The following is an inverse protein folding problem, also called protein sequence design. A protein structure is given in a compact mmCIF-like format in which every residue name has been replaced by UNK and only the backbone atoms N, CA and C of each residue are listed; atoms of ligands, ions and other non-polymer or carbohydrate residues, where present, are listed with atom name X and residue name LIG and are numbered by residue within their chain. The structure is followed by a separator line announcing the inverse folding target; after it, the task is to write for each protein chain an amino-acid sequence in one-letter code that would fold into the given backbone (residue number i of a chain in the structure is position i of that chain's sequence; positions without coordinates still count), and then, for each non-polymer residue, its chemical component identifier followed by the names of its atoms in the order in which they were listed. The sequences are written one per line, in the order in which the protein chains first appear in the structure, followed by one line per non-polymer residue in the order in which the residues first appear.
data_IF_739134183980
#
_entry.id   IF_739134183980
#
_cell.length_a   1.000
_cell.length_b   1.000
_cell.length_c   1.000
_cell.angle_alpha   90.00
_cell.angle_beta   90.00
_cell.angle_gamma   90.00
#
_symmetry.space_group_name_H-M   'P 1'
#
loop_
_entity.id
_entity.type
_entity.pdbx_description
1 polymer ?
#
# COMPACT_ATOMS: atom_id res chain seq x y z
N UNK A 1 3.07 13.67 27.70
CA UNK A 1 3.31 12.42 26.71
C UNK A 1 2.92 12.79 25.38
N UNK A 2 4.23 13.17 24.69
CA UNK A 2 3.98 12.83 23.33
C UNK A 2 4.02 11.45 22.97
N UNK A 3 2.85 10.95 22.56
CA UNK A 3 2.94 10.04 21.73
C UNK A 3 3.77 10.38 20.18
N UNK A 4 5.15 9.99 20.13
CA UNK A 4 5.79 9.86 19.25
C UNK A 4 5.20 8.94 17.97
N UNK A 5 4.54 8.86 17.78
CA UNK A 5 3.76 8.36 16.91
C UNK A 5 4.88 8.31 15.53
N UNK A 6 5.78 7.87 14.99
CA UNK A 6 6.40 8.35 13.61
C UNK A 6 6.02 7.83 12.77
N UNK A 7 5.38 9.01 11.83
CA UNK A 7 5.10 8.35 10.41
C UNK A 7 5.66 7.48 9.84
N UNK A 8 5.19 6.44 9.51
CA UNK A 8 5.84 5.39 8.85
C UNK A 8 6.10 6.29 7.60
N UNK A 9 7.69 5.70 6.92
CA UNK A 9 8.54 6.95 5.92
C UNK A 9 8.17 5.78 4.67
N UNK A 10 8.37 6.24 3.27
CA UNK A 10 8.35 5.38 2.47
C UNK A 10 9.61 4.83 2.02
N UNK A 11 9.53 3.61 1.68
CA UNK A 11 10.45 2.74 1.30
C UNK A 11 11.31 2.94 0.26
N UNK A 12 10.99 3.87 -0.54
CA UNK A 12 11.78 4.02 -2.11
C UNK A 12 12.59 5.72 -2.24
N UNK A 13 12.05 6.00 -1.23
CA UNK A 13 12.29 7.79 -1.61
C UNK A 13 12.33 8.33 0.33
N UNK A 14 12.32 7.96 1.31
CA UNK A 14 12.36 8.58 2.95
C UNK A 14 11.15 8.74 2.73
N UNK A 15 10.73 9.76 1.98
CA UNK A 15 9.36 11.12 2.29
C UNK A 15 8.18 10.45 2.81
N UNK A 16 7.25 10.77 3.62
CA UNK A 16 6.03 10.97 4.24
C UNK A 16 5.07 9.94 3.85
N UNK A 17 4.81 8.64 4.15
CA UNK A 17 4.05 7.57 3.29
C UNK A 17 2.35 8.29 3.70
N UNK A 18 1.94 7.47 2.63
CA UNK A 18 0.23 7.86 2.54
C UNK A 18 -0.50 6.25 2.81
N UNK A 19 0.24 5.47 2.62
CA UNK A 19 -0.34 3.87 2.24
C UNK A 19 0.56 2.84 3.27
N UNK A 20 0.09 1.85 3.58
CA UNK A 20 0.79 0.50 3.53
C UNK A 20 0.70 -0.40 3.00
N UNK A 21 1.52 -1.43 2.41
CA UNK A 21 1.54 -2.89 1.86
C UNK A 21 0.94 -3.93 2.91
N UNK A 22 -0.23 -4.75 2.60
CA UNK A 22 -0.60 -5.40 3.60
C UNK A 22 -0.82 -6.65 3.13
N UNK A 23 -0.47 -7.89 3.43
CA UNK A 23 -0.31 -9.07 2.70
C UNK A 23 -1.32 -10.12 3.77
N UNK A 24 -2.12 -10.69 2.70
CA UNK A 24 -3.22 -11.33 3.18
C UNK A 24 -2.46 -12.47 3.83
N UNK A 25 -1.58 -13.21 4.14
CA UNK A 25 -1.23 -14.46 4.58
C UNK A 25 0.33 -14.09 5.17
N UNK A 26 0.98 -14.08 6.62
CA UNK A 26 -0.05 -14.08 7.56
C UNK A 26 -1.39 -13.23 7.88
N UNK A 27 -2.67 -13.12 8.04
CA UNK A 27 -3.55 -12.30 7.71
C UNK A 27 -2.71 -10.69 8.57
N UNK A 28 -3.45 -9.73 7.30
CA UNK A 28 -2.91 -8.60 7.39
C UNK A 28 -1.72 -8.17 7.63
N UNK A 29 -0.84 -9.06 7.36
CA UNK A 29 0.97 -8.82 7.89
C UNK A 29 1.31 -7.55 7.13
N UNK A 30 1.77 -6.71 8.28
CA UNK A 30 2.35 -5.33 7.50
C UNK A 30 3.54 -5.89 6.87
N UNK A 31 3.88 -4.74 5.42
CA UNK A 31 5.10 -4.66 4.66
C UNK A 31 5.62 -3.22 4.56
N UNK A 32 5.97 -2.84 3.15
CA UNK A 32 6.53 -1.89 2.92
C UNK A 32 5.20 -0.44 3.52
N UNK A 33 6.06 0.68 3.62
CA UNK A 33 5.53 1.85 3.70
C UNK A 33 5.68 2.74 1.76
N UNK A 34 4.65 3.18 1.74
CA UNK A 34 4.62 3.92 0.03
C UNK A 34 4.28 5.49 0.29
N UNK A 35 4.92 6.37 -0.35
CA UNK A 35 4.52 7.89 -0.49
C UNK A 35 2.95 7.95 -1.57
N UNK A 36 3.11 9.05 -2.30
CA UNK A 36 1.93 9.05 -2.69
C UNK A 36 1.96 8.83 -3.98
N UNK A 37 3.42 9.47 -4.32
CA UNK A 37 4.01 8.95 -5.82
C UNK A 37 4.00 7.71 -5.83
N UNK A 38 4.47 6.59 -4.95
CA UNK A 38 4.69 4.96 -5.04
C UNK A 38 3.21 4.45 -5.11
N UNK A 39 2.17 4.85 -4.55
CA UNK A 39 1.28 4.11 -4.00
C UNK A 39 -0.18 4.79 -5.37
N UNK A 40 0.18 5.93 -6.18
CA UNK A 40 -0.84 6.25 -6.90
C UNK A 40 -0.92 5.19 -8.46
N UNK A 41 -2.02 4.76 -8.62
CA UNK A 41 -2.12 3.95 -9.96
C UNK A 41 -1.28 4.02 -11.01
N UNK A 42 -0.87 3.08 -11.50
CA UNK A 42 0.24 2.89 -12.58
C UNK A 42 -0.23 3.67 -13.86
N UNK A 43 -1.62 3.96 -14.39
CA UNK A 43 -2.24 4.90 -14.71
C UNK A 43 -2.25 5.88 -14.88
N UNK A 44 -1.49 6.79 -15.85
CA UNK A 44 -0.80 7.73 -15.74
C UNK A 44 -2.05 8.64 -15.75
N UNK A 45 -2.97 8.79 -16.56
CA UNK A 45 -4.22 9.47 -16.41
C UNK A 45 -5.29 9.36 -15.24
N UNK A 46 -5.12 8.38 -14.56
CA UNK A 46 -5.66 7.93 -13.59
C UNK A 46 -5.95 8.84 -12.31
N UNK A 47 -4.42 8.94 -11.87
CA UNK A 47 -4.37 10.18 -10.68
C UNK A 47 -4.60 9.47 -8.81
N UNK A 48 -5.04 8.11 -9.18
CA UNK A 48 -5.87 7.74 -7.92
C UNK A 48 -4.84 6.97 -7.45
N UNK A 49 -5.34 6.47 -5.83
CA UNK A 49 -4.20 5.50 -4.96
C UNK A 49 -4.96 4.15 -5.63
N UNK A 50 -3.56 3.16 -5.60
CA UNK A 50 -3.55 2.16 -6.11
C UNK A 50 -4.24 1.57 -5.08
N UNK A 51 -4.93 0.10 -4.94
CA UNK A 51 -5.96 -0.76 -4.16
C UNK A 51 -4.60 -2.02 -3.68
N UNK A 52 -4.20 -2.43 -5.06
CA UNK A 52 -3.63 -3.61 -5.03
C UNK A 52 -2.08 -3.37 -5.64
N UNK A 53 -0.44 -4.13 -5.10
CA UNK A 53 0.50 -3.41 -5.75
C UNK A 53 0.47 -5.00 -6.50
N UNK A 54 0.89 -4.84 -8.30
CA UNK A 54 1.06 -5.89 -8.70
C UNK A 54 2.67 -6.50 -8.57
N UNK A 55 2.67 -7.83 -7.61
CA UNK A 55 3.47 -8.28 -7.22
C UNK A 55 4.55 -8.67 -8.74
N UNK A 56 4.24 -8.76 -9.81
CA UNK A 56 4.94 -9.11 -11.00
C UNK A 56 5.98 -7.87 -11.53
N UNK A 57 4.79 -7.13 -11.78
CA UNK A 57 5.28 -5.76 -11.75
C UNK A 57 5.50 -4.52 -10.92
N UNK A 58 5.60 -4.85 -9.74
CA UNK A 58 5.76 -3.99 -9.11
C UNK A 58 5.30 -2.55 -9.15
N UNK A 59 4.11 -2.79 -9.80
CA UNK A 59 3.03 -1.24 -9.80
C UNK A 59 2.30 -1.48 -9.29
N UNK A 60 1.61 -0.53 -8.56
CA UNK A 60 0.01 -0.17 -8.17
C UNK A 60 -0.91 0.40 -8.84
N UNK A 61 -2.16 -0.35 -8.69
CA UNK A 61 -2.89 -0.50 -9.45
C UNK A 61 -4.77 -0.13 -8.89
N UNK A 62 -5.36 0.85 -9.25
CA UNK A 62 -6.53 1.21 -8.46
C UNK A 62 -7.67 -0.01 -8.69
N UNK A 63 -8.72 -0.18 -7.91
CA UNK A 63 -9.60 -0.93 -8.12
C UNK A 63 -10.43 -0.79 -9.62
N UNK A 64 -10.55 0.28 -10.38
CA UNK A 64 -10.82 0.14 -11.55
C UNK A 64 -10.36 -0.31 -12.18
N UNK A 65 -8.70 0.27 -12.65
CA UNK A 65 -7.95 -0.43 -13.40
C UNK A 65 -7.29 -1.41 -12.97
N UNK A 66 -7.37 -1.98 -12.03
CA UNK A 66 -6.87 -3.66 -11.72
C UNK A 66 -7.69 -4.14 -12.67
N UNK A 67 -8.85 -4.63 -12.37
CA UNK A 67 -10.15 -4.84 -13.45
C UNK A 67 -10.08 -4.60 -14.81
N UNK A 68 -9.89 -3.52 -15.14
CA UNK A 68 -9.64 -3.89 -16.70
C UNK A 68 -8.59 -4.57 -17.57
N UNK A 69 -7.48 -4.59 -16.68
CA UNK A 69 -6.27 -5.44 -16.95
C UNK A 69 -6.88 -6.98 -17.32
N UNK A 70 -6.85 -6.67 -18.21
CA UNK A 70 -8.01 -8.42 -19.06
C UNK A 70 -6.65 -9.33 -19.56
N UNK A 71 -5.31 -8.56 -19.98
CA UNK A 71 -4.37 -9.06 -20.92
C UNK A 71 -3.25 -10.19 -20.15
N UNK A 72 -3.25 -10.23 -19.11
CA UNK A 72 -2.20 -11.01 -18.26
C UNK A 72 -2.27 -11.50 -17.19
N UNK A 73 -3.76 -12.04 -16.76
CA UNK A 73 -3.88 -12.34 -15.15
C UNK A 73 -4.74 -11.50 -14.61
N UNK A 74 -5.14 -12.08 -13.23
CA UNK A 74 -5.62 -11.26 -12.32
C UNK A 74 -4.67 -10.60 -11.73
N UNK A 75 -4.48 -9.39 -11.61
CA UNK A 75 -3.33 -8.58 -10.65
C UNK A 75 -3.78 -9.21 -9.65
N UNK A 76 -2.74 -9.59 -8.73
CA UNK A 76 -2.12 -10.16 -7.52
C UNK A 76 -1.68 -9.22 -6.62
N UNK A 77 -1.04 -9.43 -5.30
CA UNK A 77 -0.76 -8.74 -4.63
C UNK A 77 -1.38 -8.24 -3.28
N UNK A 78 -0.13 -7.52 -2.18
CA UNK A 78 -0.46 -7.05 -1.26
C UNK A 78 -1.50 -5.96 -1.45
N UNK A 79 -2.23 -5.56 -0.25
CA UNK A 79 -3.39 -4.38 -0.26
C UNK A 79 -2.64 -3.37 -0.40
N UNK A 80 -2.69 -2.12 -1.09
CA UNK A 80 -2.54 -0.85 -0.62
C UNK A 80 -3.18 -0.24 0.32
N UNK A 81 -3.17 0.00 1.16
CA UNK A 81 -3.86 0.35 2.22
C UNK A 81 -3.46 1.74 2.97
N UNK A 82 -3.97 2.84 2.75
CA UNK A 82 -4.37 3.89 3.69
C UNK A 82 -3.98 3.86 4.56
N UNK A 83 -3.28 5.32 4.93
CA UNK A 83 -2.67 5.54 6.92
C UNK A 83 -3.98 5.41 7.53
N UNK A 84 -4.56 6.07 6.93
CA UNK A 84 -6.18 6.97 7.65
C UNK A 84 -7.26 5.61 7.91
N UNK A 85 -6.65 4.54 7.12
CA UNK A 85 -7.73 3.13 7.25
C UNK A 85 -7.28 2.49 8.30
N UNK A 86 -8.42 1.92 9.23
CA UNK A 86 -8.44 0.96 10.38
C UNK A 86 -7.36 -0.55 10.03
N UNK A 87 -7.55 -0.91 9.52
CA UNK A 87 -6.76 -1.47 9.12
C UNK A 87 -5.36 -1.42 8.85
N UNK A 88 -4.98 0.01 8.59
CA UNK A 88 -3.66 0.05 8.35
C UNK A 88 -3.09 0.29 9.78
N UNK A 89 -3.72 0.60 10.76
CA UNK A 89 -3.40 1.42 11.88
C UNK A 89 -3.14 -0.03 13.13
N UNK A 90 -4.71 -0.98 12.88
CA UNK A 90 -4.10 -1.95 13.72
C UNK A 90 -2.93 -2.88 13.43
N UNK A 91 -2.88 -3.11 11.80
CA UNK A 91 -1.34 -3.47 11.38
C UNK A 91 0.08 -2.97 11.84
N UNK A 92 0.40 -2.00 11.87
CA UNK A 92 1.05 -0.98 12.15
C UNK A 92 0.95 -0.92 13.89
N UNK A 93 0.29 -0.75 14.50
CA UNK A 93 0.29 -1.05 16.08
C UNK A 93 0.79 -2.67 16.29
N UNK A 94 0.39 -3.80 15.42
CA UNK A 94 0.90 -5.22 15.76
C UNK A 94 2.30 -5.14 15.15
N UNK A 95 3.00 -4.45 13.84
CA UNK A 95 4.12 -4.73 13.65
C UNK A 95 5.32 -3.86 14.46
N UNK A 96 5.05 -2.97 15.49
CA UNK A 96 5.78 -2.49 16.17
C UNK A 96 5.97 -3.53 17.88
N UNK A 97 5.51 -4.39 18.08
CA UNK A 97 5.97 -5.59 19.11
C UNK A 97 7.11 -5.79 19.08
N UNK A 98 7.93 -6.10 19.87
CA UNK A 98 8.85 -6.44 19.76
C UNK A 98 8.80 -8.37 19.83
#
# INVERSE_FOLDING_TARGET
MTDNHMTPVCANDDTPAVAVLLHSAPEDTLGSALCEACATCTDTACGELGTILDVALLEPWCAHHARQYEDGGEIQGPDIVPLDHDRARWALAKGQQP
#
